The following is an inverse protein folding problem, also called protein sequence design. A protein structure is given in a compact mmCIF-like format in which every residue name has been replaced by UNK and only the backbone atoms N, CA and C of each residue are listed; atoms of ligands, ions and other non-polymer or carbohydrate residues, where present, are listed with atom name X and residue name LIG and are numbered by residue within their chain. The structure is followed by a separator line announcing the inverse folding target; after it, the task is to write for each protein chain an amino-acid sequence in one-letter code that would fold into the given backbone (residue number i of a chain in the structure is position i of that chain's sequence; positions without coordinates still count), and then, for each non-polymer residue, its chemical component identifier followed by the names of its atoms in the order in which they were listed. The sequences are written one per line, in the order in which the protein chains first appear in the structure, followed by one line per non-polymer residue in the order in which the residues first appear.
data_IF_319479269165
#
_entry.id   IF_319479269165
#
_cell.length_a   1.000
_cell.length_b   1.000
_cell.length_c   1.000
_cell.angle_alpha   90.00
_cell.angle_beta   90.00
_cell.angle_gamma   90.00
#
_symmetry.space_group_name_H-M   'P 1'
#
loop_
_entity.id
_entity.type
_entity.pdbx_description
1 polymer ?
#
# COMPACT_ATOMS: atom_id res chain seq x y z
N UNK A 1 4.24 3.68 -32.03
CA UNK A 1 2.96 3.00 -31.56
C UNK A 1 3.24 4.00 -30.28
N UNK A 2 2.29 4.63 -29.73
CA UNK A 2 2.81 5.32 -28.58
C UNK A 2 1.40 4.63 -27.29
N UNK A 3 1.86 3.36 -26.99
CA UNK A 3 1.46 2.63 -25.77
C UNK A 3 0.64 3.97 -24.59
N UNK A 4 -0.76 4.01 -25.11
CA UNK A 4 -1.41 4.56 -24.10
C UNK A 4 -1.55 3.34 -22.85
N UNK A 5 -0.30 3.43 -22.23
CA UNK A 5 -0.90 2.66 -21.11
C UNK A 5 -1.89 3.64 -20.41
N UNK A 6 -2.65 2.80 -19.63
CA UNK A 6 -3.88 3.60 -18.97
C UNK A 6 -3.25 4.50 -17.91
N UNK A 7 -3.75 5.68 -17.31
CA UNK A 7 -2.73 6.17 -16.30
C UNK A 7 -3.02 5.43 -15.01
N UNK A 8 -2.00 4.30 -14.88
CA UNK A 8 -1.69 3.84 -13.64
C UNK A 8 -1.09 4.90 -12.64
N UNK A 9 -1.64 4.89 -11.47
CA UNK A 9 -1.55 6.56 -10.97
C UNK A 9 0.12 6.18 -10.49
N UNK A 10 1.26 6.04 -11.48
CA UNK A 10 2.78 5.85 -11.03
C UNK A 10 2.52 6.72 -9.78
N UNK A 11 3.45 6.80 -8.44
CA UNK A 11 4.09 7.28 -7.20
C UNK A 11 5.24 7.23 -7.77
N UNK A 12 5.47 8.89 -7.42
CA UNK A 12 7.01 9.14 -7.52
C UNK A 12 7.59 8.92 -6.35
N UNK A 13 8.36 7.42 -5.88
CA UNK A 13 9.08 7.26 -4.48
C UNK A 13 10.25 7.92 -4.01
N UNK A 14 10.44 8.96 -5.01
CA UNK A 14 11.07 10.12 -4.72
C UNK A 14 10.76 11.68 -4.04
N UNK A 15 9.37 11.72 -4.48
CA UNK A 15 8.44 12.78 -4.46
C UNK A 15 7.89 12.34 -2.97
N UNK A 16 8.08 13.24 -1.25
CA UNK A 16 7.75 12.97 -0.61
C UNK A 16 5.98 13.63 -0.20
N UNK A 17 5.86 14.56 -1.21
CA UNK A 17 4.78 14.82 -1.23
C UNK A 17 3.71 14.16 -1.93
N UNK A 18 3.81 12.75 -2.93
CA UNK A 18 3.29 11.88 -3.38
C UNK A 18 3.17 10.52 -2.52
N UNK A 19 3.97 10.43 -2.02
CA UNK A 19 4.00 9.51 -0.92
C UNK A 19 3.36 9.82 -0.04
N UNK A 20 3.38 11.41 1.22
CA UNK A 20 2.35 11.71 1.78
C UNK A 20 0.91 11.58 1.61
N UNK A 21 0.42 12.16 0.60
CA UNK A 21 -0.60 11.75 -0.14
C UNK A 21 -1.51 10.63 -0.19
N UNK A 22 -0.12 9.38 -0.80
CA UNK A 22 -0.67 7.98 -0.70
C UNK A 22 -0.75 7.70 0.68
N UNK A 23 0.06 7.84 1.66
CA UNK A 23 -0.64 7.61 2.82
C UNK A 23 -1.83 8.56 3.30
N UNK A 24 -1.79 9.59 3.28
CA UNK A 24 -3.11 9.70 4.01
C UNK A 24 -4.56 9.22 3.30
N UNK A 25 -4.09 8.71 1.85
CA UNK A 25 -5.56 8.20 0.93
C UNK A 25 -5.89 6.75 1.63
N UNK A 26 -4.11 5.68 1.75
CA UNK A 26 -4.15 4.81 2.20
C UNK A 26 -4.36 4.58 3.92
N UNK A 27 -4.45 5.51 4.30
CA UNK A 27 -4.75 5.16 6.06
C UNK A 27 -3.69 4.59 6.54
N UNK A 28 -2.10 5.00 5.86
CA UNK A 28 -0.79 4.24 6.29
C UNK A 28 0.11 5.46 6.65
N UNK A 29 1.01 4.65 6.90
CA UNK A 29 2.05 5.66 7.98
C UNK A 29 3.61 5.86 6.36
N UNK A 30 3.94 7.04 6.18
CA UNK A 30 4.95 7.10 5.70
C UNK A 30 5.79 5.88 5.31
N UNK A 31 6.66 5.70 6.32
CA UNK A 31 7.17 3.91 6.08
C UNK A 31 6.80 3.00 5.76
N UNK A 32 5.44 2.64 5.78
CA UNK A 32 4.55 1.79 5.22
C UNK A 32 4.02 1.77 3.85
N UNK A 33 4.37 2.78 2.97
CA UNK A 33 4.26 3.36 1.87
C UNK A 33 5.56 2.81 1.23
N UNK A 34 6.60 3.58 1.34
CA UNK A 34 7.98 2.87 1.38
C UNK A 34 8.26 1.65 1.29
N UNK A 35 8.16 0.96 2.33
CA UNK A 35 8.41 -0.47 2.06
C UNK A 35 6.87 -1.31 1.23
N UNK A 36 6.30 -0.90 1.34
CA UNK A 36 4.97 -1.59 -0.35
C UNK A 36 5.38 -0.91 -1.21
N UNK A 37 5.73 0.08 -1.82
CA UNK A 37 6.37 0.69 -2.96
C UNK A 37 8.06 -0.18 -3.13
N UNK A 38 8.99 -0.58 -2.24
CA UNK A 38 10.22 -1.58 -2.20
C UNK A 38 9.62 -3.01 -2.30
N UNK A 39 8.23 -3.43 -2.24
CA UNK A 39 7.26 -5.14 -1.90
C UNK A 39 6.82 -4.90 -3.70
N UNK A 40 6.48 -4.08 -4.02
CA UNK A 40 5.66 -4.06 -5.14
C UNK A 40 5.84 -3.36 -6.17
N UNK A 41 6.64 -2.04 -5.87
CA UNK A 41 7.25 -1.15 -6.90
C UNK A 41 6.06 0.18 -6.55
N UNK A 42 6.54 1.07 -7.47
CA UNK A 42 5.32 2.42 -7.50
C UNK A 42 4.40 2.65 -8.12
N UNK A 43 3.60 1.29 -8.66
CA UNK A 43 2.35 1.04 -8.72
C UNK A 43 1.22 1.33 -7.77
N UNK A 44 0.73 2.89 -7.78
CA UNK A 44 -0.39 2.95 -6.36
C UNK A 44 -1.61 1.70 -6.03
N UNK A 45 -1.55 1.09 -7.14
CA UNK A 45 -3.07 0.16 -6.98
C UNK A 45 -2.27 -1.65 -6.73
N UNK A 46 -1.07 -1.45 -6.95
CA UNK A 46 -0.30 -2.47 -6.07
C UNK A 46 0.17 -2.59 -4.80
N UNK A 47 0.15 -1.24 -4.57
CA UNK A 47 0.89 -0.86 -3.08
C UNK A 47 -0.24 -0.71 -1.98
N UNK A 48 -1.64 -0.30 -2.50
CA UNK A 48 -2.77 -0.15 -1.54
C UNK A 48 -3.39 -1.79 -1.43
N UNK A 49 -3.02 -2.48 -2.77
CA UNK A 49 -3.73 -4.20 -2.73
C UNK A 49 -2.48 -4.65 -1.52
N UNK A 50 -1.30 -4.45 -1.36
CA UNK A 50 -0.50 -4.79 -0.56
C UNK A 50 -0.83 -4.56 0.96
N UNK A 51 -0.66 -3.41 0.90
CA UNK A 51 -1.39 -2.68 2.94
C UNK A 51 -2.54 -2.95 2.82
N UNK A 52 -3.42 -3.35 2.07
CA UNK A 52 -5.00 -3.59 2.58
C UNK A 52 -4.50 -5.34 3.26
N UNK A 53 -3.25 -6.07 2.29
CA UNK A 53 -3.60 -7.41 2.61
C UNK A 53 -2.62 -7.74 3.82
N UNK A 54 -1.76 -6.52 4.22
CA UNK A 54 -0.71 -6.74 5.57
C UNK A 54 -1.82 -6.45 7.01
N UNK A 55 -2.71 -5.42 6.41
CA UNK A 55 -3.56 -5.32 7.30
C UNK A 55 -4.92 -6.52 7.81
N UNK A 56 -4.96 -6.65 6.78
CA UNK A 56 -5.90 -8.18 6.94
C UNK A 56 -5.42 -9.41 7.69
N UNK A 57 -4.30 -9.89 7.17
CA UNK A 57 -3.05 -10.72 8.28
C UNK A 57 -3.00 -10.72 9.60
N UNK A 58 -3.12 -9.16 9.89
CA UNK A 58 -2.61 -8.87 11.35
C UNK A 58 -3.89 -9.04 12.06
N UNK A 59 -5.03 -8.76 11.41
CA UNK A 59 -6.35 -8.33 12.28
C UNK A 59 -7.32 -10.27 12.05
N UNK A 60 -6.52 -10.91 10.81
CA UNK A 60 -7.10 -12.46 11.19
C UNK A 60 -6.03 -13.73 12.59
N UNK A 61 -4.81 -12.95 12.79
CA UNK A 61 -3.83 -13.29 13.97
C UNK A 61 -5.06 -13.32 15.28
N UNK A 62 -5.37 -11.62 15.54
CA UNK A 62 -5.81 -11.49 16.46
C UNK A 62 -7.65 -12.15 16.87
N UNK A 63 -8.38 -12.35 15.77
CA UNK A 63 -9.34 -13.20 15.83
C UNK A 63 -9.18 -14.69 16.57
N UNK A 64 -7.99 -15.37 16.23
CA UNK A 64 -8.01 -16.38 16.67
C UNK A 64 -8.00 -16.87 18.37
N UNK A 65 -6.78 -15.67 18.53
CA UNK A 65 -6.68 -15.78 19.92
C UNK A 65 -7.56 -15.46 20.90
N UNK A 66 -8.88 -14.80 20.68
CA UNK A 66 -10.14 -14.46 21.74
C UNK A 66 -10.95 -15.27 21.71
N UNK A 67 -10.84 -16.81 20.96
CA UNK A 67 -11.60 -17.85 20.71
C UNK A 67 -11.54 -19.20 21.75
N UNK A 68 -11.06 -19.22 22.79
CA UNK A 68 -10.87 -20.09 23.86
C UNK A 68 -10.49 -19.56 24.83
N UNK A 69 -12.22 -20.03 25.59
CA UNK A 69 -12.53 -20.02 26.53
C UNK A 69 -12.09 -21.15 27.00
#
# INVERSE_FOLDING_TARGET
MPSTNPPSQSIDAKSASDIEQLARKLDATHEQVEEAIRAVGTNASDIELHLKGSRSTTNAERTDEAGKG
#
